data_IF_348730374212
#
_entry.id   IF_348730374212
#
_cell.length_a   1.000
_cell.length_b   1.000
_cell.length_c   1.000
_cell.angle_alpha   90.00
_cell.angle_beta   90.00
_cell.angle_gamma   90.00
#
_symmetry.space_group_name_H-M   'P 1'
#
loop_
_entity.id
_entity.type
_entity.pdbx_description
1 polymer ?
#
# COMPACT_ATOMS: atom_id res chain seq x y z
N UNK A 1 38.31 11.35 -7.63
CA UNK A 1 38.23 10.93 -6.33
C UNK A 1 36.86 10.15 -5.50
N UNK A 2 36.91 9.02 -5.32
CA UNK A 2 35.83 8.34 -4.68
C UNK A 2 35.08 8.36 -3.71
N UNK A 3 33.84 9.00 -3.66
CA UNK A 3 32.92 9.26 -2.42
C UNK A 3 32.43 7.94 -2.25
N UNK A 4 32.28 7.83 -0.53
CA UNK A 4 31.33 7.46 0.14
C UNK A 4 30.06 7.82 0.41
N UNK A 5 28.91 7.76 0.44
CA UNK A 5 27.71 7.88 1.05
C UNK A 5 27.35 7.05 1.57
N UNK A 6 26.00 6.88 2.94
CA UNK A 6 25.33 5.82 3.64
C UNK A 6 23.96 6.60 3.46
N UNK A 7 22.68 5.96 3.79
CA UNK A 7 21.22 5.82 3.70
C UNK A 7 21.04 5.30 5.04
N UNK A 8 20.95 6.13 6.08
CA UNK A 8 20.48 5.00 7.46
C UNK A 8 20.07 6.59 8.16
N UNK A 9 18.78 6.27 8.30
CA UNK A 9 17.64 5.21 8.17
C UNK A 9 17.47 5.67 6.18
N UNK A 10 17.18 4.19 5.59
CA UNK A 10 16.25 4.51 4.51
C UNK A 10 14.82 4.60 5.10
N UNK A 11 13.75 5.45 4.70
CA UNK A 11 12.95 5.94 5.29
C UNK A 11 11.76 5.06 4.01
N UNK A 12 10.30 5.81 4.38
CA UNK A 12 9.50 4.95 3.89
C UNK A 12 8.92 4.00 3.31
N UNK A 13 9.83 2.72 3.94
CA UNK A 13 9.80 1.29 3.49
C UNK A 13 9.21 0.77 5.04
N UNK A 14 8.98 -0.64 5.08
CA UNK A 14 9.00 -1.50 6.49
C UNK A 14 9.99 -1.60 6.88
N UNK A 15 10.14 -1.52 8.36
CA UNK A 15 11.30 -2.26 8.64
C UNK A 15 12.62 -1.21 8.99
N UNK A 16 13.97 -1.47 9.12
CA UNK A 16 14.66 -1.20 9.27
C UNK A 16 16.05 -1.24 8.18
N UNK A 17 16.64 -0.40 7.40
CA UNK A 17 17.51 -0.75 6.07
C UNK A 17 18.32 0.18 6.30
N UNK A 18 19.61 0.21 6.23
CA UNK A 18 20.61 1.02 5.51
C UNK A 18 21.61 0.49 3.91
N UNK A 19 21.53 1.78 3.82
CA UNK A 19 22.21 1.32 1.89
C UNK A 19 23.62 2.51 1.80
N UNK A 20 24.90 1.64 1.67
CA UNK A 20 25.76 2.07 1.90
C UNK A 20 26.13 1.96 -0.07
N UNK A 21 26.32 3.36 -0.70
CA UNK A 21 27.36 3.85 -2.30
C UNK A 21 28.76 4.40 -2.44
N UNK A 22 29.42 3.72 -2.91
CA UNK A 22 30.50 3.90 -3.60
C UNK A 22 30.36 5.19 -4.98
N UNK A 23 30.55 6.63 -4.99
CA UNK A 23 30.14 7.47 -6.41
C UNK A 23 31.54 7.38 -6.87
N UNK A 24 31.53 7.21 -8.45
CA UNK A 24 32.91 7.80 -8.93
C UNK A 24 32.29 8.29 -9.80
N UNK A 25 32.90 9.61 -10.81
CA UNK A 25 32.30 10.29 -11.21
C UNK A 25 30.68 10.67 -11.71
N UNK A 26 29.94 10.95 -10.76
CA UNK A 26 28.65 11.00 -10.34
C UNK A 26 27.98 9.97 -10.40
N UNK A 27 28.33 8.79 -10.57
CA UNK A 27 27.68 7.12 -10.57
C UNK A 27 28.25 6.12 -9.37
N UNK A 28 26.95 5.93 -9.18
CA UNK A 28 26.82 4.29 -8.45
C UNK A 28 28.07 3.47 -8.86
N UNK A 29 29.24 2.91 -8.21
CA UNK A 29 30.12 1.73 -9.17
C UNK A 29 29.65 0.73 -7.83
N UNK A 30 29.57 0.79 -6.53
CA UNK A 30 29.37 -0.29 -5.95
C UNK A 30 28.26 0.35 -4.79
N UNK A 31 27.31 -0.70 -4.38
CA UNK A 31 26.32 -0.57 -3.09
C UNK A 31 26.27 -1.63 -2.35
N UNK A 32 25.61 -1.44 -1.28
CA UNK A 32 25.42 -2.41 0.10
C UNK A 32 24.30 -2.39 0.47
N UNK A 33 23.58 -3.50 0.52
CA UNK A 33 21.99 -3.23 1.07
C UNK A 33 22.35 -4.40 2.50
N UNK A 34 21.81 -3.24 3.71
CA UNK A 34 22.02 -4.58 5.05
C UNK A 34 20.82 -4.31 5.71
N UNK A 35 20.31 -5.00 6.09
CA UNK A 35 18.70 -5.27 7.04
C UNK A 35 19.64 -5.42 8.39
N UNK A 36 19.19 -4.01 9.34
CA UNK A 36 19.49 -3.65 10.39
C UNK A 36 18.78 -3.91 11.43
N UNK A 37 17.94 -5.18 11.26
CA UNK A 37 17.05 -5.69 12.55
C UNK A 37 16.72 -7.03 12.67
N UNK A 38 16.91 -7.74 13.43
CA UNK A 38 16.66 -9.15 13.54
C UNK A 38 15.36 -9.50 14.69
N UNK A 39 14.76 -10.65 14.48
CA UNK A 39 14.03 -11.26 15.55
C UNK A 39 13.74 -12.41 16.19
N UNK A 40 14.36 -13.44 14.97
CA UNK A 40 14.22 -14.97 15.19
C UNK A 40 12.83 -15.85 15.38
N UNK A 41 11.92 -14.99 14.61
CA UNK A 41 10.61 -15.72 14.62
C UNK A 41 10.30 -17.41 13.89
N UNK A 42 11.99 -17.85 13.11
CA UNK A 42 12.08 -19.34 13.14
C UNK A 42 12.68 -20.05 14.14
N UNK A 43 13.01 -19.37 14.79
CA UNK A 43 13.70 -20.26 16.27
C UNK A 43 12.55 -20.34 17.36
N UNK A 44 11.99 -19.09 17.73
CA UNK A 44 10.66 -19.12 18.30
C UNK A 44 9.46 -20.33 18.25
N UNK A 45 9.49 -20.37 16.88
CA UNK A 45 8.71 -21.68 16.29
C UNK A 45 8.90 -22.65 16.47
N UNK A 46 10.04 -22.97 16.72
CA UNK A 46 10.32 -24.08 17.18
C UNK A 46 10.01 -24.80 18.49
N UNK A 47 9.15 -26.43 18.12
CA UNK A 47 8.42 -26.83 19.57
C UNK A 47 6.86 -26.23 19.49
N UNK A 48 6.71 -25.23 18.61
CA UNK A 48 5.27 -24.94 18.67
C UNK A 48 4.12 -25.80 17.95
N UNK A 49 3.24 -26.26 18.54
CA UNK A 49 1.91 -27.32 17.23
C UNK A 49 1.92 -26.18 16.08
N UNK A 50 1.73 -27.58 15.43
CA UNK A 50 1.62 -26.61 13.71
C UNK A 50 0.55 -25.86 13.21
N UNK A 51 -0.47 -26.12 14.14
CA UNK A 51 -1.93 -25.24 13.90
C UNK A 51 -1.83 -23.74 14.28
N UNK A 52 -0.63 -23.68 15.29
CA UNK A 52 -0.34 -22.45 15.98
C UNK A 52 0.55 -21.61 15.35
N UNK A 53 1.42 -21.86 14.37
CA UNK A 53 2.37 -21.20 13.91
C UNK A 53 1.86 -20.38 13.01
N UNK A 54 0.62 -20.46 12.11
CA UNK A 54 0.77 -18.79 11.17
C UNK A 54 0.25 -17.94 12.71
N UNK A 55 -0.82 -17.92 13.66
CA UNK A 55 -0.88 -17.07 14.29
C UNK A 55 0.81 -16.15 14.87
N UNK A 56 1.41 -17.00 15.08
CA UNK A 56 2.86 -16.67 15.44
C UNK A 56 3.32 -15.26 13.70
N UNK A 57 4.02 -16.60 12.90
CA UNK A 57 4.24 -16.09 11.91
C UNK A 57 3.75 -15.04 11.24
N UNK A 58 2.64 -15.02 11.11
CA UNK A 58 1.89 -13.99 10.82
C UNK A 58 2.17 -12.14 11.53
N UNK A 59 2.89 -12.23 12.85
CA UNK A 59 3.51 -11.36 13.02
C UNK A 59 5.03 -10.79 12.85
N UNK A 60 5.88 -11.70 11.38
CA UNK A 60 7.16 -11.30 11.23
C UNK A 60 6.48 -9.73 10.23
N UNK A 61 5.57 -9.39 9.61
CA UNK A 61 4.99 -8.35 8.56
C UNK A 61 3.88 -7.46 9.08
N UNK A 62 3.39 -6.74 9.39
CA UNK A 62 2.32 -5.52 9.46
C UNK A 62 1.62 -5.03 8.21
N UNK A 63 2.54 -4.76 7.54
CA UNK A 63 2.17 -4.31 6.20
C UNK A 63 1.84 -5.27 5.32
N UNK A 64 2.95 -6.27 4.68
CA UNK A 64 2.29 -7.62 3.97
C UNK A 64 1.19 -8.54 4.94
N UNK A 65 0.61 -8.17 6.11
CA UNK A 65 -0.43 -9.26 6.76
C UNK A 65 -1.38 -9.78 5.73
N UNK A 66 -1.85 -10.63 6.67
CA UNK A 66 -1.97 -12.33 5.87
C UNK A 66 -0.97 -12.84 5.19
N UNK A 67 -0.18 -12.38 4.75
CA UNK A 67 0.99 -13.26 3.28
C UNK A 67 1.67 -14.46 4.37
N UNK A 68 2.16 -14.39 4.96
CA UNK A 68 2.63 -15.34 6.33
C UNK A 68 2.30 -16.07 6.80
N UNK A 69 0.36 -15.87 7.31
CA UNK A 69 -0.46 -16.73 7.64
C UNK A 69 -1.20 -17.46 6.68
N UNK A 70 -1.55 -17.11 5.60
CA UNK A 70 -1.49 -18.12 4.33
C UNK A 70 -0.72 -19.01 4.09
N UNK A 71 0.89 -18.03 4.26
CA UNK A 71 1.86 -19.60 3.38
C UNK A 71 2.07 -20.36 4.85
N UNK A 72 1.72 -19.86 6.15
CA UNK A 72 1.98 -21.12 7.14
C UNK A 72 1.24 -22.22 6.95
N UNK A 73 -0.14 -21.89 7.31
CA UNK A 73 -1.66 -22.74 6.82
C UNK A 73 -1.24 -23.56 5.75
N UNK A 74 -0.82 -22.81 4.63
CA UNK A 74 -0.64 -23.69 3.48
C UNK A 74 0.59 -24.90 3.58
N UNK A 75 1.73 -24.33 3.87
CA UNK A 75 2.83 -25.43 4.52
C UNK A 75 2.91 -26.47 5.44
N UNK A 76 1.91 -26.33 6.25
CA UNK A 76 1.60 -27.57 7.26
C UNK A 76 0.12 -28.29 7.14
N UNK A 77 -0.82 -27.65 6.00
CA UNK A 77 -1.86 -28.23 5.14
C UNK A 77 -0.72 -29.65 4.12
N UNK A 78 0.55 -28.66 2.96
CA UNK A 78 1.51 -29.50 2.45
C UNK A 78 1.93 -31.00 3.12
N UNK A 79 2.23 -30.39 4.48
CA UNK A 79 3.09 -31.44 5.24
C UNK A 79 2.15 -32.65 6.41
N UNK A 80 0.73 -32.36 5.74
CA UNK A 80 -0.29 -33.24 6.36
C UNK A 80 -0.91 -33.93 4.94
N UNK A 81 -0.80 -33.24 3.94
CA UNK A 81 -1.76 -33.78 3.01
C UNK A 81 -3.19 -33.45 3.33
N UNK A 82 -3.37 -32.11 3.54
CA UNK A 82 -4.73 -32.40 3.91
C UNK A 82 -5.53 -31.28 2.67
N UNK A 83 -6.41 -32.11 1.88
CA UNK A 83 -7.30 -30.59 0.81
C UNK A 83 -8.06 -30.11 1.85
N UNK A 84 -8.60 -29.07 1.03
CA UNK A 84 -8.73 -27.74 2.13
C UNK A 84 -9.89 -27.57 1.06
N UNK A 85 -11.13 -27.39 1.52
CA UNK A 85 -12.55 -26.89 1.05
C UNK A 85 -12.69 -25.92 0.24
N UNK A 86 -12.86 -26.12 -0.88
CA UNK A 86 -12.93 -24.68 -1.91
C UNK A 86 -13.65 -23.75 -1.64
N UNK A 87 -14.94 -23.32 -0.62
CA UNK A 87 -14.90 -22.14 -0.16
C UNK A 87 -13.92 -21.73 0.42
N UNK A 88 -13.37 -22.33 1.26
CA UNK A 88 -11.67 -21.93 2.39
C UNK A 88 -11.01 -21.08 1.32
N UNK A 89 -10.61 -21.68 0.13
CA UNK A 89 -9.83 -21.22 -0.78
C UNK A 89 -10.49 -20.19 -1.38
N UNK A 90 -11.22 -20.21 -1.71
CA UNK A 90 -12.57 -18.68 -1.98
C UNK A 90 -12.11 -17.33 -1.15
N UNK A 91 -12.30 -18.01 0.27
CA UNK A 91 -12.73 -17.09 1.08
C UNK A 91 -10.96 -16.39 1.58
N UNK A 92 -9.88 -17.16 1.16
CA UNK A 92 -8.30 -16.90 1.36
C UNK A 92 -7.72 -16.30 0.20
N UNK A 93 -8.66 -16.65 -1.19
CA UNK A 93 -8.11 -15.52 -1.96
C UNK A 93 -8.85 -14.36 -2.29
N UNK A 94 -9.82 -14.19 -1.73
CA UNK A 94 -10.58 -13.08 -1.59
C UNK A 94 -9.55 -12.26 -0.69
N UNK A 95 -9.82 -12.52 0.78
CA UNK A 95 -8.30 -11.97 1.73
C UNK A 95 -7.12 -11.53 0.58
N UNK A 96 -6.46 -12.44 0.29
CA UNK A 96 -4.83 -12.14 -0.11
C UNK A 96 -4.88 -11.08 -1.55
N UNK A 97 -6.39 -11.18 -2.23
CA UNK A 97 -6.35 -10.33 -3.20
C UNK A 97 -6.83 -9.01 -2.81
N UNK A 98 -7.15 -8.35 -1.58
CA UNK A 98 -7.89 -7.53 -1.24
C UNK A 98 -6.95 -6.72 -0.63
N UNK A 99 -5.84 -7.71 -0.19
CA UNK A 99 -5.01 -7.62 0.79
C UNK A 99 -4.14 -6.76 -0.05
N UNK A 100 -3.54 -7.33 -1.26
CA UNK A 100 -2.53 -7.11 -3.06
C UNK A 100 -3.37 -5.68 -2.86
N UNK A 101 -4.10 -5.19 -2.99
CA UNK A 101 -5.15 -4.07 -3.60
C UNK A 101 -4.36 -2.90 -2.38
N UNK A 102 -4.90 -3.08 -1.72
CA UNK A 102 -4.34 -2.36 -0.21
C UNK A 102 -2.72 -1.95 -0.13
N UNK A 103 -2.23 -2.89 -0.26
CA UNK A 103 -0.71 -3.11 -0.51
C UNK A 103 0.00 -1.97 -1.65
N UNK A 104 -0.56 -2.24 -2.47
CA UNK A 104 -0.08 -2.23 -3.68
C UNK A 104 -0.18 -0.11 -4.04
N UNK A 105 -1.94 0.12 -3.59
CA UNK A 105 -1.88 1.50 -3.25
C UNK A 105 -1.17 1.64 -2.61
N UNK A 106 -1.23 1.78 -1.20
CA UNK A 106 -0.46 2.32 -0.15
C UNK A 106 1.19 2.51 -0.84
N UNK A 107 1.76 1.99 -1.06
CA UNK A 107 2.82 1.48 -1.54
C UNK A 107 3.04 2.40 -2.55
N UNK A 108 2.50 2.49 -3.81
CA UNK A 108 2.89 3.46 -5.17
C UNK A 108 2.73 4.85 -4.56
N UNK A 109 1.09 5.31 -3.23
CA UNK A 109 1.11 6.98 -3.05
C UNK A 109 1.79 7.20 -1.94
N UNK A 110 1.79 6.88 -0.46
CA UNK A 110 2.42 6.49 0.33
C UNK A 110 3.62 7.03 0.54
N UNK A 111 4.47 5.10 0.38
CA UNK A 111 5.70 5.10 0.33
C UNK A 111 6.37 5.51 -0.76
N UNK A 112 6.00 5.34 -2.36
CA UNK A 112 7.00 6.11 -3.77
C UNK A 112 6.61 7.35 -3.65
N UNK A 113 5.02 7.84 -3.99
CA UNK A 113 4.84 8.74 -4.94
C UNK A 113 6.17 10.47 -4.57
N UNK A 114 6.37 10.04 -3.31
CA UNK A 114 7.51 11.37 -3.03
C UNK A 114 8.58 11.65 -3.69
N UNK A 115 9.02 10.08 -3.86
CA UNK A 115 10.18 10.47 -4.85
C UNK A 115 10.09 10.78 -6.23
N UNK A 116 9.06 10.90 -6.35
CA UNK A 116 8.61 11.85 -8.20
C UNK A 116 7.77 13.28 -8.38
N UNK A 117 7.23 13.06 -6.52
CA UNK A 117 6.73 14.22 -6.74
C UNK A 117 7.02 15.59 -5.79
N UNK A 118 6.51 16.69 -6.00
CA UNK A 118 7.47 17.75 -5.45
C UNK A 118 6.29 18.35 -4.88
N UNK A 119 5.88 18.44 -3.53
CA UNK A 119 4.44 19.00 -3.21
C UNK A 119 4.48 20.27 -2.80
N UNK A 120 6.04 21.24 -3.30
CA UNK A 120 5.71 22.73 -3.10
C UNK A 120 5.93 22.95 -4.26
N UNK A 121 6.38 22.10 -5.37
CA UNK A 121 5.71 22.72 -6.56
C UNK A 121 4.43 22.80 -6.89
N UNK A 122 3.53 22.08 -6.16
CA UNK A 122 2.29 21.90 -6.63
C UNK A 122 1.42 22.99 -5.68
N UNK A 123 1.99 23.96 -5.33
CA UNK A 123 2.04 25.74 -4.87
C UNK A 123 1.67 26.05 -6.26
N UNK A 124 2.13 26.02 -7.03
CA UNK A 124 2.69 26.83 -8.68
C UNK A 124 1.68 26.96 -9.57
N UNK A 125 0.86 25.75 -8.84
CA UNK A 125 0.14 24.94 -10.03
C UNK A 125 -1.30 25.30 -10.07
N UNK A 126 -1.66 25.54 -11.52
CA UNK A 126 -3.23 26.29 -11.92
C UNK A 126 -4.16 24.81 -11.73
N UNK A 127 -5.01 24.97 -10.99
CA UNK A 127 -6.32 24.08 -10.87
C UNK A 127 -6.96 23.41 -12.13
N UNK A 128 -7.23 24.96 -12.81
CA UNK A 128 -7.99 24.55 -13.65
C UNK A 128 -7.31 23.43 -15.15
N UNK A 129 -5.92 23.72 -14.96
CA UNK A 129 -4.76 23.11 -16.17
C UNK A 129 -4.98 21.57 -15.92
N UNK A 130 -4.16 21.65 -14.55
CA UNK A 130 -4.50 20.21 -13.89
C UNK A 130 -5.92 19.28 -14.11
N UNK A 131 -7.02 20.01 -14.04
CA UNK A 131 -8.62 19.06 -14.50
C UNK A 131 -8.32 19.40 -16.41
N UNK A 132 -7.82 20.01 -16.89
CA UNK A 132 -7.68 19.94 -18.36
C UNK A 132 -7.12 18.95 -18.75
N UNK A 133 -5.59 18.75 -18.42
CA UNK A 133 -4.79 17.47 -18.48
C UNK A 133 -5.37 16.11 -18.60
N UNK A 134 -6.12 16.07 -17.75
CA UNK A 134 -6.67 14.31 -17.42
C UNK A 134 -7.69 14.07 -18.00
N UNK A 135 -8.63 15.37 -19.01
CA UNK A 135 -9.15 15.22 -19.87
C UNK A 135 -9.08 14.56 -21.03
N UNK A 136 -10.04 12.88 -21.08
CA UNK A 136 -9.69 12.14 -22.32
C UNK A 136 -8.81 11.47 -21.61
N UNK A 137 -7.77 11.31 -20.54
CA UNK A 137 -7.18 10.41 -19.86
C UNK A 137 -7.68 9.77 -18.71
N UNK A 138 -8.27 10.58 -17.88
CA UNK A 138 -9.31 9.41 -16.92
C UNK A 138 -10.96 10.03 -16.83
N UNK A 139 -11.61 8.88 -16.60
CA UNK A 139 -12.86 9.14 -15.81
C UNK A 139 -13.00 9.09 -14.61
N UNK A 140 -12.43 9.80 -13.68
CA UNK A 140 -12.24 9.73 -12.59
C UNK A 140 -12.95 11.45 -12.34
N UNK A 141 -13.90 10.92 -11.37
CA UNK A 141 -14.87 11.32 -10.97
C UNK A 141 -14.77 12.82 -10.09
N UNK A 142 -13.00 12.41 -9.30
CA UNK A 142 -12.59 13.67 -8.37
C UNK A 142 -11.60 14.26 -8.82
N UNK A 143 -11.41 14.39 -10.40
CA UNK A 143 -10.07 15.33 -11.06
C UNK A 143 -10.83 16.89 -11.23
N UNK A 144 -11.81 17.34 -10.94
CA UNK A 144 -12.44 18.79 -11.00
C UNK A 144 -11.37 19.71 -10.58
N UNK A 145 -11.26 21.07 -11.31
CA UNK A 145 -10.77 21.96 -10.55
C UNK A 145 -11.03 22.53 -9.47
N UNK A 146 -11.97 22.38 -8.84
CA UNK A 146 -12.45 22.84 -7.21
C UNK A 146 -11.82 21.61 -6.48
N UNK A 147 -11.74 20.28 -6.95
CA UNK A 147 -11.32 19.35 -5.52
C UNK A 147 -9.65 19.95 -6.15
N UNK A 148 -9.01 20.22 -6.67
CA UNK A 148 -7.90 20.64 -6.57
C UNK A 148 -7.30 21.27 -5.60
N UNK A 149 -8.40 22.70 -6.39
CA UNK A 149 -7.83 24.04 -5.43
C UNK A 149 -8.37 23.64 -3.94
N UNK A 150 -9.15 22.58 -3.14
CA UNK A 150 -9.27 22.30 -2.06
C UNK A 150 -8.12 21.66 -1.41
N UNK A 151 -7.53 20.87 -2.42
CA UNK A 151 -5.73 19.96 -2.22
C UNK A 151 -4.72 21.25 -2.01
N UNK A 152 -4.82 21.83 -2.67
CA UNK A 152 -3.63 23.30 -3.26
C UNK A 152 -3.93 23.62 -1.70
N UNK A 153 -4.94 24.43 -1.69
CA UNK A 153 -5.22 25.03 0.01
C UNK A 153 -4.81 24.64 1.50
N UNK A 154 -5.24 23.18 1.41
CA UNK A 154 -4.71 22.67 2.48
C UNK A 154 -3.57 22.53 2.48
N UNK A 155 -2.11 21.81 1.48
CA UNK A 155 -0.80 22.03 1.02
C UNK A 155 -0.34 23.69 1.91
N UNK A 156 -1.25 24.60 1.31
CA UNK A 156 -0.84 25.71 1.14
C UNK A 156 -0.94 26.55 2.80
N UNK A 157 -2.00 25.94 3.59
CA UNK A 157 -2.31 25.99 4.86
C UNK A 157 -1.11 25.28 6.05
N UNK A 158 -0.33 23.72 5.60
CA UNK A 158 -0.08 23.37 5.98
C UNK A 158 1.86 23.94 5.73
N UNK A 159 2.11 24.29 4.59
CA UNK A 159 3.15 24.91 4.64
C UNK A 159 3.32 26.41 5.32
N UNK A 160 2.21 27.08 5.74
CA UNK A 160 2.33 28.58 5.71
C UNK A 160 2.76 28.09 7.65
N UNK A 161 2.16 26.85 8.23
CA UNK A 161 2.29 26.91 9.55
C UNK A 161 3.30 26.47 9.91
N UNK A 162 4.41 26.39 8.96
CA UNK A 162 5.85 26.11 9.03
C UNK A 162 6.02 24.61 9.63
N UNK A 163 4.47 23.47 10.01
CA UNK A 163 4.77 22.59 10.25
C UNK A 163 5.19 21.57 9.71
N UNK A 164 5.72 21.57 8.37
CA UNK A 164 5.26 20.30 7.48
C UNK A 164 5.22 18.63 7.81
N UNK A 165 5.82 18.29 9.07
CA UNK A 165 5.88 17.16 9.49
C UNK A 165 6.19 16.24 8.70
N UNK A 166 5.53 14.91 8.13
CA UNK A 166 6.29 14.49 7.21
C UNK A 166 6.95 14.37 5.96
N UNK A 167 6.84 15.77 5.64
CA UNK A 167 6.99 16.57 4.28
C UNK A 167 8.53 17.80 4.61
N UNK A 168 8.24 17.60 5.94
CA UNK A 168 9.55 18.74 6.60
C UNK A 168 11.25 18.03 5.74
N UNK A 169 11.61 19.07 5.21
CA UNK A 169 13.43 18.59 4.98
C UNK A 169 13.42 17.22 3.40
N UNK A 170 12.09 17.26 3.07
CA UNK A 170 12.06 16.40 2.10
C UNK A 170 13.33 17.25 0.71
N UNK A 171 13.32 16.11 -0.35
CA UNK A 171 13.87 16.69 -1.57
C UNK A 171 13.19 17.06 -2.57
N UNK A 172 12.49 18.56 -1.94
CA UNK A 172 11.59 19.43 -2.73
C UNK A 172 12.95 20.12 -3.45
N UNK A 173 12.50 20.72 -4.83
CA UNK A 173 13.06 21.28 -5.85
C UNK A 173 14.48 20.87 -6.19
N UNK A 174 14.63 19.52 -5.79
CA UNK A 174 15.56 18.87 -5.84
C UNK A 174 15.81 18.46 -7.58
N UNK A 175 16.80 18.66 -8.61
CA UNK A 175 17.07 18.65 -9.86
C UNK A 175 16.18 17.17 -10.68
N UNK A 176 16.32 16.16 -10.00
CA UNK A 176 16.00 15.12 -10.48
C UNK A 176 14.09 14.99 -10.32
N UNK A 177 13.49 16.07 -9.76
CA UNK A 177 11.92 15.93 -9.54
C UNK A 177 11.90 16.98 -11.04
N UNK A 178 11.13 16.26 -11.63
CA UNK A 178 10.94 16.42 -13.19
C UNK A 178 9.49 17.21 -13.39
N UNK A 179 8.04 16.43 -12.87
CA UNK A 179 6.75 16.93 -13.22
C UNK A 179 6.79 18.34 -13.01
N UNK A 180 5.67 18.59 -14.02
CA UNK A 180 5.16 20.21 -13.94
C UNK A 180 4.15 20.39 -12.71
N UNK A 181 4.42 21.73 -12.21
CA UNK A 181 3.43 22.25 -10.90
C UNK A 181 2.29 21.19 -10.78
N UNK A 182 1.08 21.39 -12.13
CA UNK A 182 -0.30 20.97 -12.54
C UNK A 182 -0.32 19.24 -12.22
N UNK A 183 1.17 18.64 -12.39
CA UNK A 183 1.08 17.14 -12.06
C UNK A 183 1.23 16.81 -10.90
N UNK A 184 2.17 17.64 -10.34
CA UNK A 184 2.59 17.35 -9.09
C UNK A 184 1.08 17.59 -7.58
N UNK A 185 0.29 18.75 -8.46
CA UNK A 185 -0.76 18.83 -7.45
C UNK A 185 -2.10 17.23 -7.71
N UNK A 186 -1.74 17.11 -8.94
CA UNK A 186 -3.19 16.02 -9.44
C UNK A 186 -2.29 14.89 -8.24
N UNK A 187 -0.81 14.57 -8.47
CA UNK A 187 -0.01 13.65 -7.52
C UNK A 187 -0.84 13.49 -6.46
N UNK A 188 -1.00 14.70 -5.76
CA UNK A 188 -0.84 14.78 -4.15
C UNK A 188 -2.46 14.95 -3.53
N UNK A 189 -3.08 15.10 -4.75
CA UNK A 189 -4.54 14.50 -4.74
C UNK A 189 -5.34 13.43 -4.89
N UNK A 190 -4.86 12.84 -5.86
CA UNK A 190 -4.49 10.97 -5.75
C UNK A 190 -4.04 9.97 -4.43
N UNK A 191 -2.70 10.89 -4.06
CA UNK A 191 -2.11 10.72 -2.79
C UNK A 191 -2.79 10.60 -1.76
N UNK A 192 -3.50 11.68 -1.17
CA UNK A 192 -4.87 11.59 -0.15
C UNK A 192 -6.29 11.03 -0.94
N UNK A 193 -6.53 10.75 -1.60
CA UNK A 193 -7.43 10.07 -2.04
C UNK A 193 -7.52 8.45 -1.82
N UNK A 194 -6.08 7.69 -2.13
CA UNK A 194 -5.29 6.30 -2.03
C UNK A 194 -6.00 6.50 -0.08
N UNK A 195 -5.77 7.16 0.30
CA UNK A 195 -5.83 6.96 1.75
C UNK A 195 -7.18 6.68 2.33
N UNK A 196 -8.21 7.02 1.50
CA UNK A 196 -9.68 6.37 1.71
C UNK A 196 -9.68 5.27 1.32
N UNK A 197 -9.19 5.20 -0.19
CA UNK A 197 -9.59 3.72 -0.87
C UNK A 197 -8.64 2.21 -0.45
N UNK A 198 -8.15 2.88 0.08
CA UNK A 198 -7.03 1.94 0.83
C UNK A 198 -7.49 0.92 2.00
N UNK A 199 -8.57 1.75 2.55
CA UNK A 199 -9.69 1.92 3.95
C UNK A 199 -10.51 0.73 3.05
N UNK A 200 -11.05 1.45 2.03
CA UNK A 200 -12.24 0.15 1.34
C UNK A 200 -11.60 -0.98 1.24
N UNK A 201 -10.35 -1.54 0.68
CA UNK A 201 -9.69 -2.74 0.54
C UNK A 201 -9.58 -3.38 1.93
N UNK A 202 -8.87 -2.53 3.11
CA UNK A 202 -8.76 -4.02 4.43
C UNK A 202 -10.61 -3.53 5.03
N UNK A 203 -11.67 -3.11 4.77
CA UNK A 203 -12.98 -3.45 4.79
C UNK A 203 -13.26 -4.72 5.12
N UNK A 204 -12.96 -5.29 3.32
CA UNK A 204 -13.08 -6.48 2.98
C UNK A 204 -12.15 -7.50 3.60
N UNK A 205 -10.87 -7.25 3.95
CA UNK A 205 -10.42 -8.17 4.43
C UNK A 205 -10.50 -8.50 6.60
N UNK A 206 -11.15 -7.04 6.87
CA UNK A 206 -11.53 -7.34 7.84
C UNK A 206 -13.00 -8.26 8.20
N UNK A 207 -13.78 -8.06 7.27
CA UNK A 207 -15.24 -8.52 7.27
C UNK A 207 -14.99 -10.10 7.02
N UNK A 208 -13.90 -10.52 6.43
CA UNK A 208 -13.25 -11.81 6.15
C UNK A 208 -12.63 -12.56 7.27
N UNK A 209 -11.06 -11.66 7.87
CA UNK A 209 -10.23 -12.21 8.30
C UNK A 209 -11.28 -11.44 10.39
N UNK A 210 -12.05 -11.02 10.24
CA UNK A 210 -12.35 -10.80 11.39
C UNK A 210 -11.68 -9.38 11.75
N UNK A 211 -10.11 -9.01 11.45
CA UNK A 211 -9.90 -7.87 11.67
C UNK A 211 -8.18 -7.61 10.76
N UNK A 212 -8.29 -6.29 10.60
CA UNK A 212 -7.18 -6.10 9.67
C UNK A 212 -6.18 -4.70 10.25
N UNK A 213 -4.63 -4.81 10.60
CA UNK A 213 -4.05 -5.93 10.60
C UNK A 213 -3.90 -7.19 11.48
N UNK A 214 -3.05 -8.10 10.78
CA UNK A 214 -3.19 -9.42 11.50
C UNK A 214 -4.70 -10.15 11.68
N UNK A 215 -4.84 -10.95 10.27
CA UNK A 215 -6.53 -11.82 10.61
C UNK A 215 -6.39 -12.47 11.24
N UNK A 216 -7.66 -13.21 11.87
CA UNK A 216 -7.30 -14.04 12.61
C UNK A 216 -8.65 -15.00 12.34
N UNK A 217 -9.17 -15.35 10.74
CA UNK A 217 -10.11 -16.44 10.04
C UNK A 217 -9.17 -17.66 10.02
N UNK A 218 -8.29 -17.62 9.99
CA UNK A 218 -7.45 -18.80 9.54
C UNK A 218 -7.32 -20.25 10.48
N UNK A 219 -7.48 -21.34 9.60
CA UNK A 219 -6.93 -22.70 10.41
C UNK A 219 -6.57 -23.37 9.28
N UNK A 220 -5.78 -24.72 10.09
CA UNK A 220 -4.57 -25.36 9.36
C UNK A 220 -6.24 -26.91 8.92
N UNK A 221 -6.37 -26.46 7.14
CA UNK A 221 -7.51 -27.78 6.99
C UNK A 221 -8.63 -26.50 6.32
N UNK A 222 -8.41 -25.23 6.59
CA UNK A 222 -9.41 -23.88 6.07
C UNK A 222 -9.51 -22.77 6.43
N UNK A 223 -11.21 -22.12 6.83
CA UNK A 223 -11.36 -21.09 7.74
C UNK A 223 -11.95 -21.30 8.70
N UNK A 224 -12.35 -20.15 9.18
CA UNK A 224 -13.13 -20.37 10.51
C UNK A 224 -14.58 -19.53 10.19
N UNK A 225 -14.75 -19.07 9.22
CA UNK A 225 -16.03 -18.39 8.53
C UNK A 225 -17.09 -20.07 8.71
N UNK A 226 -17.98 -19.75 9.08
CA UNK A 226 -19.40 -20.13 9.12
C UNK A 226 -20.14 -19.68 7.88
N UNK A 227 -20.07 -20.00 7.06
CA UNK A 227 -21.16 -19.96 6.10
C UNK A 227 -22.60 -20.45 6.52
N UNK A 228 -23.54 -19.40 6.40
CA UNK A 228 -24.78 -19.63 6.89
C UNK A 228 -25.59 -18.68 6.24
N UNK A 229 -26.55 -18.74 5.87
CA UNK A 229 -27.10 -17.54 4.71
C UNK A 229 -28.31 -17.27 5.52
N UNK A 230 -28.74 -18.17 6.32
CA UNK A 230 -30.42 -18.00 6.97
C UNK A 230 -29.69 -17.62 8.38
N UNK A 231 -28.34 -17.04 8.89
CA UNK A 231 -28.03 -17.82 9.97
C UNK A 231 -27.53 -16.27 10.86
N UNK A 232 -28.29 -15.93 11.76
CA UNK A 232 -27.83 -14.95 12.72
C UNK A 232 -26.45 -14.96 13.21
N UNK A 233 -24.99 -14.16 13.14
CA UNK A 233 -24.08 -13.89 13.49
C UNK A 233 -23.28 -14.61 12.60
N UNK A 234 -23.95 -15.05 11.33
CA UNK A 234 -22.51 -15.92 10.67
C UNK A 234 -22.51 -15.59 9.02
N UNK A 235 -21.28 -15.59 8.56
CA UNK A 235 -21.02 -15.25 7.26
C UNK A 235 -22.20 -15.65 5.91
N UNK A 236 -23.03 -14.26 6.43
CA UNK A 236 -24.75 -14.29 6.10
C UNK A 236 -24.97 -13.37 4.48
N UNK A 237 -25.99 -13.75 3.76
CA UNK A 237 -26.09 -12.95 3.10
C UNK A 237 -25.86 -11.64 3.08
N UNK A 238 -26.46 -10.95 3.95
CA UNK A 238 -26.01 -9.59 4.20
C UNK A 238 -24.83 -9.12 4.14
N UNK A 239 -23.96 -9.73 5.31
CA UNK A 239 -22.33 -9.76 4.73
C UNK A 239 -21.23 -9.94 3.83
N UNK A 240 -21.78 -10.88 2.78
CA UNK A 240 -21.59 -10.95 1.93
C UNK A 240 -21.72 -10.04 0.63
N UNK A 241 -23.06 -9.43 0.92
CA UNK A 241 -23.24 -8.16 0.05
C UNK A 241 -22.64 -6.89 0.55
N UNK A 242 -22.41 -6.98 1.71
CA UNK A 242 -21.23 -6.04 2.36
C UNK A 242 -19.78 -6.20 1.77
N UNK A 243 -19.57 -7.05 1.83
CA UNK A 243 -18.61 -7.30 0.89
C UNK A 243 -18.23 -6.70 -0.31
N UNK A 244 -19.39 -7.39 -0.92
CA UNK A 244 -19.12 -6.94 -2.38
C UNK A 244 -19.04 -5.47 -2.81
N UNK A 245 -19.76 -5.28 -2.10
CA UNK A 245 -20.11 -2.94 -2.27
C UNK A 245 -18.63 -2.26 -2.18
N UNK A 246 -17.88 -2.92 -0.85
CA UNK A 246 -16.67 -2.82 -1.08
C UNK A 246 -15.21 -3.18 -2.39
N UNK A 247 -15.80 -4.26 -3.03
CA UNK A 247 -14.99 -4.89 -4.05
C UNK A 247 -15.05 -3.47 -5.31
N UNK A 248 -16.80 -3.28 -5.69
CA UNK A 248 -17.12 -2.54 -6.62
C UNK A 248 -16.64 -1.45 -6.75
N UNK A 249 -16.15 -0.85 -5.13
CA UNK A 249 -15.80 0.49 -5.15
C UNK A 249 -13.95 0.70 -5.18
N UNK A 250 -13.36 -0.14 -5.35
CA UNK A 250 -12.17 -0.61 -5.48
C UNK A 250 -11.53 -0.54 -6.85
N UNK A 251 -12.10 -1.12 -7.79
CA UNK A 251 -12.05 -0.95 -9.10
C UNK A 251 -11.63 0.44 -10.29
N UNK A 252 -12.85 0.97 -9.73
CA UNK A 252 -13.27 2.08 -10.17
C UNK A 252 -11.67 3.29 -9.83
N UNK A 253 -11.24 3.28 -8.69
CA UNK A 253 -9.67 4.10 -8.31
C UNK A 253 -8.82 3.29 -8.50
N UNK A 254 -8.31 2.07 -8.94
CA UNK A 254 -7.34 0.98 -9.45
C UNK A 254 -7.32 1.67 -10.85
N UNK A 255 -8.18 1.22 -11.82
CA UNK A 255 -8.17 1.78 -13.36
C UNK A 255 -8.50 3.03 -13.54
N UNK A 256 -8.81 3.36 -13.01
CA UNK A 256 -9.61 5.12 -13.58
C UNK A 256 -8.30 6.25 -12.73
N UNK A 257 -7.46 5.77 -11.29
CA UNK A 257 -6.77 7.02 -10.69
C UNK A 257 -4.72 5.58 -10.69
N UNK A 258 -4.64 4.79 -9.71
CA UNK A 258 -3.43 4.41 -9.54
C UNK A 258 -3.09 3.95 -11.32
N UNK A 259 -3.85 3.38 -11.89
CA UNK A 259 -3.31 2.92 -13.19
C UNK A 259 -2.93 3.83 -13.99
N UNK A 260 -3.53 4.82 -13.76
CA UNK A 260 -3.63 6.53 -14.97
C UNK A 260 -2.46 7.29 -14.33
N UNK A 261 -2.12 7.46 -12.81
CA UNK A 261 -1.00 7.98 -12.22
C UNK A 261 0.46 7.41 -12.65
N UNK A 262 0.52 5.77 -12.64
CA UNK A 262 1.60 5.07 -13.11
C UNK A 262 2.05 5.18 -14.74
N UNK A 263 1.56 5.22 -15.30
CA UNK A 263 1.54 5.90 -16.74
C UNK A 263 1.98 7.30 -16.98
N UNK A 264 1.33 8.56 -16.16
CA UNK A 264 1.62 9.57 -16.13
C UNK A 264 2.51 9.78 -15.03
N UNK A 265 3.26 9.21 -14.22
CA UNK A 265 4.44 9.44 -13.90
C UNK A 265 5.89 8.78 -14.82
N UNK A 266 5.58 7.91 -15.33
CA UNK A 266 6.35 7.43 -16.29
C UNK A 266 6.62 8.30 -17.64
N UNK A 267 5.56 8.83 -17.98
CA UNK A 267 6.15 9.83 -18.91
C UNK A 267 6.84 11.12 -18.90
N UNK A 268 7.01 11.38 -17.49
CA UNK A 268 7.87 12.60 -17.41
C UNK A 268 9.22 11.82 -17.01
N UNK A 269 9.16 10.83 -16.72
CA UNK A 269 11.03 10.12 -16.39
C UNK A 269 11.30 8.65 -17.42
N UNK A 270 11.77 8.97 -18.46
CA UNK A 270 12.29 8.28 -19.58
C UNK A 270 13.35 7.86 -19.09
#
# INVERSE_FOLDING_TARGET
>A
MSQRITIDPVTRIEGHLRIDCEIEDGKVTKAWASGTMWRGMEEILKGKDPRDAWMIVQRICGVCTTTHAIASVRAVESALKIDVPVNAQYIRNLILAAHMTHDHIVHFYQLSALDWVDITSALKADPAKAEAMLKGVSSWSMNSAEEFTKVQNKIKDLVASGQLGIFANGYWGHPAMKLPPEVNLIAVAHYLQALECQRDANRIVALLGGKTPHIQNLAVGGVANAINLDGLGTLNLERLMYVKSFIDRLGDFVEQVYKVDTAVIAAFYP
#
